data_IF_596459792622
#
_entry.id   IF_596459792622
#
_cell.length_a   1.000
_cell.length_b   1.000
_cell.length_c   1.000
_cell.angle_alpha   90.00
_cell.angle_beta   90.00
_cell.angle_gamma   90.00
#
_symmetry.space_group_name_H-M   'P 1'
#
loop_
_entity.id
_entity.type
_entity.pdbx_description
1 polymer ?
#
# COMPACT_ATOMS: atom_id res chain seq x y z
N UNK A 1 14.44 0.64 45.03
CA UNK A 1 15.32 0.70 43.58
C UNK A 1 15.32 -0.48 42.71
N UNK A 2 14.16 -1.27 42.12
CA UNK A 2 13.81 -2.24 40.96
C UNK A 2 13.38 -1.19 40.14
N UNK A 3 14.53 -0.84 38.79
CA UNK A 3 14.25 -0.80 37.58
C UNK A 3 13.53 -2.04 37.10
N UNK A 4 12.13 -2.21 36.94
CA UNK A 4 11.96 -3.32 35.67
C UNK A 4 11.58 -2.48 34.70
N UNK A 5 13.21 -2.86 33.91
CA UNK A 5 13.10 -3.01 32.46
C UNK A 5 12.60 -3.19 31.49
N UNK A 6 11.54 -2.53 31.12
CA UNK A 6 10.57 -3.24 30.00
C UNK A 6 11.48 -3.32 28.99
N UNK A 7 11.97 -4.32 28.61
CA UNK A 7 13.11 -4.27 27.03
C UNK A 7 11.26 -4.02 26.14
N UNK A 8 11.71 -2.45 25.36
CA UNK A 8 10.60 -2.65 24.66
C UNK A 8 11.23 -3.19 23.18
N UNK A 9 10.11 -4.26 22.90
CA UNK A 9 10.63 -5.29 21.45
C UNK A 9 9.98 -4.23 20.51
N UNK A 10 10.31 -3.13 20.46
CA UNK A 10 10.58 -2.87 18.86
C UNK A 10 10.77 -3.46 17.76
N UNK A 11 9.85 -4.66 17.30
CA UNK A 11 10.48 -5.16 16.11
C UNK A 11 9.68 -4.73 15.07
N UNK A 12 10.65 -4.15 13.95
CA UNK A 12 10.54 -3.22 13.10
C UNK A 12 9.48 -3.88 12.13
N UNK A 13 8.57 -3.51 11.77
CA UNK A 13 7.95 -4.03 10.64
C UNK A 13 8.04 -3.74 9.74
N UNK A 14 8.82 -5.10 9.17
CA UNK A 14 9.30 -5.16 7.54
C UNK A 14 8.23 -4.95 6.64
N UNK A 15 7.27 -3.69 6.34
CA UNK A 15 6.17 -4.33 5.48
C UNK A 15 7.03 -4.20 4.28
N UNK A 16 7.04 -5.52 3.64
CA UNK A 16 7.11 -6.57 2.08
C UNK A 16 5.92 -5.86 1.33
N UNK A 17 6.14 -5.81 0.56
CA UNK A 17 5.38 -5.10 -1.04
C UNK A 17 4.40 -7.09 -0.84
N UNK A 18 2.74 -6.72 -0.12
CA UNK A 18 2.21 -7.87 -0.73
C UNK A 18 1.97 -8.16 -2.28
N UNK A 19 2.00 -9.17 -2.40
CA UNK A 19 1.76 -10.11 -4.06
C UNK A 19 0.34 -10.40 -3.82
N UNK A 20 -0.77 -10.35 -4.49
CA UNK A 20 -2.10 -11.34 -4.49
C UNK A 20 -1.93 -12.32 -5.46
N UNK A 21 -2.89 -13.30 -5.39
CA UNK A 21 -3.40 -14.40 -6.08
C UNK A 21 -3.10 -14.11 -7.35
N UNK A 22 -3.69 -12.94 -7.79
CA UNK A 22 -3.35 -12.09 -9.08
C UNK A 22 -2.39 -12.00 -9.63
N UNK A 23 -1.11 -11.81 -8.90
CA UNK A 23 0.35 -12.14 -9.24
C UNK A 23 0.62 -10.23 -9.54
N UNK A 24 -0.47 -9.56 -9.01
CA UNK A 24 0.10 -7.85 -8.69
C UNK A 24 0.14 -7.55 -7.43
N UNK A 25 1.19 -6.66 -6.96
CA UNK A 25 1.53 -5.69 -6.04
C UNK A 25 0.06 -4.91 -5.09
N UNK A 26 -0.02 -5.68 -4.03
CA UNK A 26 -0.97 -4.86 -3.10
C UNK A 26 -0.96 -3.03 -1.97
N UNK A 27 -1.40 -2.35 -2.29
CA UNK A 27 -1.08 -1.73 -0.85
C UNK A 27 -1.80 -1.27 0.16
N UNK A 28 -1.99 -1.06 1.22
CA UNK A 28 -2.99 -1.12 2.34
C UNK A 28 -4.17 -0.02 2.08
N UNK A 29 -3.77 0.93 1.25
CA UNK A 29 -4.42 2.27 0.74
C UNK A 29 -4.57 2.07 -0.51
N UNK A 30 -5.10 0.85 -1.38
CA UNK A 30 -5.78 0.52 -2.44
C UNK A 30 -7.36 0.38 -2.27
N UNK A 31 -8.37 0.91 -2.74
CA UNK A 31 -9.27 1.02 -3.14
C UNK A 31 -9.88 -0.05 -4.01
N UNK A 32 -10.85 -0.95 -3.40
CA UNK A 32 -11.40 -1.91 -4.58
C UNK A 32 -12.73 -1.35 -5.05
N UNK A 33 -12.86 -1.10 -6.50
CA UNK A 33 -13.96 -0.45 -7.16
C UNK A 33 -14.12 -0.67 -8.43
N UNK A 34 -14.95 -0.55 -8.94
CA UNK A 34 -15.36 -0.40 -10.07
C UNK A 34 -14.51 -0.19 -11.60
N UNK A 35 -13.27 0.80 -11.22
CA UNK A 35 -12.51 1.06 -11.62
C UNK A 35 -13.33 2.50 -12.44
N UNK A 36 -14.87 3.08 -12.34
CA UNK A 36 -15.20 4.15 -12.81
C UNK A 36 -14.46 5.36 -12.58
N UNK A 37 -13.52 5.83 -13.49
CA UNK A 37 -12.40 7.20 -13.17
C UNK A 37 -13.57 8.28 -12.37
N UNK A 38 -14.65 8.40 -13.00
CA UNK A 38 -15.47 9.80 -12.76
C UNK A 38 -15.87 9.79 -11.23
N UNK A 39 -16.83 8.29 -10.96
CA UNK A 39 -17.14 8.15 -9.72
C UNK A 39 -15.85 8.52 -8.87
N UNK A 40 -14.94 7.27 -8.97
CA UNK A 40 -13.36 6.92 -7.93
C UNK A 40 -12.79 8.38 -7.70
N UNK A 41 -12.56 9.76 -9.00
CA UNK A 41 -12.52 10.33 -8.47
C UNK A 41 -13.33 11.99 -7.58
N UNK A 42 -14.54 11.52 -7.42
CA UNK A 42 -15.89 12.36 -6.74
C UNK A 42 -15.80 11.35 -5.69
N UNK A 43 -15.39 10.13 -5.58
CA UNK A 43 -15.41 9.92 -4.04
C UNK A 43 -14.08 10.27 -3.28
N UNK A 44 -12.71 10.01 -4.08
CA UNK A 44 -11.59 10.38 -3.40
C UNK A 44 -11.92 11.89 -3.09
N UNK A 45 -12.12 12.89 -3.85
CA UNK A 45 -12.52 14.50 -3.53
C UNK A 45 -13.13 14.79 -2.18
N UNK A 46 -14.55 14.03 -2.14
CA UNK A 46 -15.06 14.03 -1.25
C UNK A 46 -14.70 14.06 0.42
N UNK A 47 -13.59 12.78 0.36
CA UNK A 47 -12.59 12.76 1.56
C UNK A 47 -11.53 13.43 1.66
N UNK A 48 -11.51 14.61 0.68
CA UNK A 48 -10.69 15.36 0.74
C UNK A 48 -8.64 14.60 0.41
N UNK A 49 -8.94 13.75 -0.54
CA UNK A 49 -8.07 12.81 -1.00
C UNK A 49 -8.06 13.44 -2.73
N UNK A 50 -6.63 12.85 -3.26
CA UNK A 50 -6.58 12.58 -4.35
C UNK A 50 -6.40 11.23 -5.31
N UNK A 51 -7.17 11.24 -6.54
CA UNK A 51 -6.92 9.59 -7.32
C UNK A 51 -5.69 9.30 -7.71
N UNK A 52 -5.22 8.41 -7.33
CA UNK A 52 -3.42 7.79 -8.04
C UNK A 52 -4.33 6.40 -8.80
N UNK A 53 -4.05 6.36 -9.71
CA UNK A 53 -4.20 4.99 -10.89
C UNK A 53 -2.57 4.51 -11.04
N UNK A 54 -1.98 3.76 -10.94
CA UNK A 54 -1.40 3.16 -10.75
C UNK A 54 -1.51 1.70 -11.99
N UNK A 55 -0.86 1.69 -13.01
CA UNK A 55 -0.76 0.50 -14.40
C UNK A 55 0.49 -0.61 -13.62
N UNK A 56 0.05 -1.78 -13.72
CA UNK A 56 0.76 -2.54 -13.50
C UNK A 56 1.03 -4.22 -14.52
N UNK A 57 1.85 -5.17 -14.65
CA UNK A 57 1.45 -6.10 -14.94
C UNK A 57 2.32 -7.48 -14.23
N UNK A 58 1.75 -8.51 -14.59
CA UNK A 58 2.43 -9.42 -13.61
C UNK A 58 3.95 -9.59 -13.79
N UNK A 59 4.50 -10.30 -12.51
CA UNK A 59 6.18 -9.91 -12.92
C UNK A 59 6.99 -8.98 -12.88
N UNK A 60 6.38 -7.85 -13.28
CA UNK A 60 7.42 -6.47 -13.20
C UNK A 60 8.08 -6.17 -12.51
N UNK A 61 9.40 -6.32 -13.32
CA UNK A 61 10.92 -6.03 -12.04
C UNK A 61 10.80 -4.40 -11.80
N UNK A 62 9.92 -3.55 -12.65
CA UNK A 62 10.22 -2.00 -11.80
C UNK A 62 8.88 -1.54 -11.64
N UNK A 63 7.69 -2.48 -11.42
CA UNK A 63 6.60 -1.94 -10.06
C UNK A 63 6.65 -2.81 -8.91
N UNK A 64 7.40 -3.88 -9.05
CA UNK A 64 8.04 -4.45 -7.65
C UNK A 64 9.40 -3.30 -6.68
N UNK A 65 9.83 -2.65 -8.08
CA UNK A 65 10.89 -1.74 -7.19
C UNK A 65 9.89 -0.42 -6.79
N UNK A 66 8.89 0.21 -7.24
CA UNK A 66 7.78 1.20 -7.46
C UNK A 66 7.58 1.03 -6.28
N UNK A 67 6.93 -0.25 -5.58
CA UNK A 67 5.89 -1.07 -4.34
C UNK A 67 7.06 -0.65 -3.28
N UNK A 68 8.14 -1.70 -3.31
CA UNK A 68 9.77 -1.82 -2.27
C UNK A 68 9.96 -0.05 -1.88
N UNK A 69 10.20 0.74 -2.63
CA UNK A 69 10.84 2.38 -2.31
C UNK A 69 10.37 3.12 -2.68
N UNK A 70 9.19 3.67 -3.90
CA UNK A 70 8.92 4.53 -3.62
C UNK A 70 7.20 4.61 -3.05
N UNK A 71 6.65 4.09 -3.15
CA UNK A 71 5.25 3.64 -2.49
C UNK A 71 5.57 4.08 -0.93
#
# INVERSE_FOLDING_TARGET
MVMVVAASLFAGLVQAAEVGDDGLHKEEWFSETFRDIREDVAAAKAEGKRLAIIFEQRGCIYCKKLHEVVL
#
